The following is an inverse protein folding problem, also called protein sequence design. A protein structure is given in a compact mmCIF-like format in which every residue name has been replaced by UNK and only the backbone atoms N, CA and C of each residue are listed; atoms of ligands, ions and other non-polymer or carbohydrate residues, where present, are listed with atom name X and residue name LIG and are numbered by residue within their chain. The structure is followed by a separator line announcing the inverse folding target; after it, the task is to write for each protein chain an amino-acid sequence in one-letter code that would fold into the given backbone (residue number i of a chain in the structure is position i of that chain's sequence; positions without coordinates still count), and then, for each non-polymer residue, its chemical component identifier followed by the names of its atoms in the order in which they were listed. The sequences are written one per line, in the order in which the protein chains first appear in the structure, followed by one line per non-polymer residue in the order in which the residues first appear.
data_IF_593645933380
#
_entry.id   IF_593645933380
#
_cell.length_a   1.000
_cell.length_b   1.000
_cell.length_c   1.000
_cell.angle_alpha   90.00
_cell.angle_beta   90.00
_cell.angle_gamma   90.00
#
_symmetry.space_group_name_H-M   'P 1'
#
loop_
_entity.id
_entity.type
_entity.pdbx_description
1 polymer ?
#
# COMPACT_ATOMS: atom_id res chain seq x y z
N UNK A 1 -25.14 29.64 -13.75
CA UNK A 1 -24.79 29.77 -14.77
C UNK A 1 -22.67 29.65 -14.72
N UNK A 2 -22.35 30.58 -13.95
CA UNK A 2 -20.78 30.75 -13.54
C UNK A 2 -20.30 29.15 -12.14
N UNK A 3 -21.24 29.03 -11.87
CA UNK A 3 -21.08 28.21 -10.56
C UNK A 3 -21.02 26.73 -11.39
N UNK A 4 -21.80 26.65 -12.34
CA UNK A 4 -21.53 24.67 -13.39
C UNK A 4 -20.20 25.02 -13.92
N UNK A 5 -20.57 25.99 -14.36
CA UNK A 5 -19.10 25.69 -15.16
C UNK A 5 -17.76 25.68 -14.01
N UNK A 6 -17.78 26.41 -13.42
CA UNK A 6 -16.47 25.82 -12.41
C UNK A 6 -16.43 24.84 -11.87
N UNK A 7 -17.61 24.14 -11.33
CA UNK A 7 -17.38 22.86 -11.04
C UNK A 7 -16.85 21.95 -11.96
N UNK A 8 -17.52 22.03 -12.97
CA UNK A 8 -17.02 20.80 -14.63
C UNK A 8 -15.65 21.31 -14.68
N UNK A 9 -15.33 22.78 -14.78
CA UNK A 9 -13.66 22.58 -14.57
C UNK A 9 -12.72 21.92 -14.02
N UNK A 10 -13.29 21.91 -12.80
CA UNK A 10 -12.44 21.37 -11.59
C UNK A 10 -12.52 19.98 -11.67
N UNK A 11 -13.61 19.54 -11.79
CA UNK A 11 -13.95 17.82 -12.42
C UNK A 11 -13.37 17.34 -13.84
N UNK A 12 -13.39 17.86 -14.38
CA UNK A 12 -12.76 17.71 -15.83
C UNK A 12 -11.16 16.83 -16.00
N UNK A 13 -10.22 17.01 -15.24
CA UNK A 13 -9.01 16.38 -15.33
C UNK A 13 -8.71 15.47 -14.61
N UNK A 14 -9.84 15.08 -13.50
CA UNK A 14 -10.34 13.71 -13.11
C UNK A 14 -10.77 12.94 -13.59
N UNK A 15 -12.31 13.83 -14.24
CA UNK A 15 -13.01 13.11 -15.10
C UNK A 15 -12.15 12.08 -16.51
N UNK A 16 -11.15 12.65 -16.90
CA UNK A 16 -10.53 12.40 -18.08
C UNK A 16 -9.51 11.22 -17.66
N UNK A 17 -9.05 11.44 -16.49
CA UNK A 17 -8.33 10.45 -15.92
C UNK A 17 -8.94 9.05 -15.37
N UNK A 18 -9.92 9.11 -14.82
CA UNK A 18 -10.64 7.83 -14.52
C UNK A 18 -11.17 7.34 -16.29
N UNK A 19 -11.58 7.98 -16.95
CA UNK A 19 -11.76 7.15 -18.19
C UNK A 19 -10.42 6.64 -19.15
N UNK A 20 -9.14 7.16 -19.09
CA UNK A 20 -8.12 6.45 -19.23
C UNK A 20 -7.74 5.55 -18.39
N UNK A 21 -8.08 5.32 -17.03
CA UNK A 21 -7.36 4.50 -16.25
C UNK A 21 -7.43 2.60 -17.00
N UNK A 22 -6.58 2.12 -16.75
CA UNK A 22 -6.64 0.66 -17.06
C UNK A 22 -8.08 -0.19 -16.66
N UNK A 23 -8.90 -1.29 -16.77
CA UNK A 23 -9.24 -1.93 -16.58
C UNK A 23 -9.56 -2.87 -15.25
N UNK A 24 -8.06 -3.33 -15.19
CA UNK A 24 -7.92 -4.10 -14.15
C UNK A 24 -7.27 -3.48 -12.81
N UNK A 25 -7.23 -1.55 -12.83
CA UNK A 25 -6.83 -1.02 -12.18
C UNK A 25 -8.43 -0.36 -11.50
N UNK A 26 -9.21 -0.18 -12.35
CA UNK A 26 -11.09 0.16 -12.01
C UNK A 26 -11.40 -1.41 -11.72
N UNK A 27 -11.13 -2.21 -11.41
CA UNK A 27 -11.85 -2.87 -11.29
C UNK A 27 -11.24 -3.59 -9.52
N UNK A 28 -10.09 -3.24 -9.19
CA UNK A 28 -9.26 -3.11 -8.25
C UNK A 28 -9.35 -2.19 -7.31
N UNK A 29 -9.47 -1.14 -7.78
CA UNK A 29 -9.68 0.01 -6.87
C UNK A 29 -11.74 -0.16 -6.80
N UNK A 30 -12.52 -0.42 -7.69
CA UNK A 30 -13.84 -0.78 -6.89
C UNK A 30 -14.04 -1.53 -5.90
N UNK A 31 -13.90 -2.57 -6.40
CA UNK A 31 -13.68 -3.71 -5.11
C UNK A 31 -13.21 -3.11 -3.47
N UNK A 32 -12.29 -2.76 -3.71
CA UNK A 32 -11.80 -1.55 -2.26
C UNK A 32 -12.30 -0.75 -1.48
N UNK A 33 -12.93 0.19 -2.55
CA UNK A 33 -14.08 1.13 -2.70
C UNK A 33 -15.43 0.42 -1.82
N UNK A 34 -15.93 -0.39 -2.30
CA UNK A 34 -16.93 -1.25 -2.28
C UNK A 34 -16.91 -1.60 -0.25
N UNK A 35 -16.01 -2.52 -0.44
CA UNK A 35 -15.61 -2.91 1.12
C UNK A 35 -16.07 -1.44 1.75
N UNK A 36 -15.00 -0.71 1.06
CA UNK A 36 -14.79 0.60 2.51
C UNK A 36 -16.68 1.13 2.74
N UNK A 37 -17.14 1.18 1.46
CA UNK A 37 -18.89 1.65 1.65
C UNK A 37 -19.46 0.75 2.88
N UNK A 38 -19.94 -0.70 2.57
CA UNK A 38 -20.00 -1.72 3.00
C UNK A 38 -19.41 -1.89 4.57
N UNK A 39 -18.51 -1.20 5.14
CA UNK A 39 -17.43 -1.23 6.33
C UNK A 39 -18.12 0.11 7.10
N UNK A 40 -18.91 1.35 6.19
CA UNK A 40 -19.31 2.89 6.82
C UNK A 40 -20.87 2.42 7.29
N UNK A 41 -21.55 1.01 6.36
CA UNK A 41 -22.42 1.15 6.45
C UNK A 41 -23.03 0.10 8.05
N UNK A 42 -21.65 -0.85 8.08
CA UNK A 42 -21.64 -1.18 9.89
C UNK A 42 -21.61 -0.76 11.03
N UNK A 43 -20.66 0.74 10.76
CA UNK A 43 -19.64 1.66 11.42
C UNK A 43 -21.03 2.81 11.72
N UNK A 44 -22.35 3.16 11.23
CA UNK A 44 -23.37 3.56 11.43
C UNK A 44 -22.89 5.24 11.11
N UNK A 45 -21.80 5.58 10.39
CA UNK A 45 -21.04 7.42 10.53
C UNK A 45 -22.60 7.89 9.86
N UNK A 46 -22.71 8.78 10.59
CA UNK A 46 -23.62 10.30 9.76
C UNK A 46 -22.85 10.76 8.46
N UNK A 47 -21.66 10.87 8.34
CA UNK A 47 -21.41 11.07 6.91
C UNK A 47 -21.65 10.55 6.01
N UNK A 48 -22.26 9.00 6.33
CA UNK A 48 -22.80 8.21 5.26
C UNK A 48 -20.71 7.62 4.37
N UNK A 49 -21.05 7.41 3.18
CA UNK A 49 -19.34 7.30 3.05
C UNK A 49 -18.75 8.49 2.03
N UNK A 50 -18.59 9.76 2.94
CA UNK A 50 -17.59 10.73 2.82
C UNK A 50 -16.81 10.08 3.28
N UNK A 51 -15.40 10.33 2.78
CA UNK A 51 -13.86 9.64 3.04
C UNK A 51 -13.66 10.52 3.52
N UNK A 52 -13.26 10.41 4.89
CA UNK A 52 -12.31 11.35 5.74
C UNK A 52 -11.51 10.86 6.35
N UNK A 53 -10.46 11.70 7.02
CA UNK A 53 -9.66 11.39 7.85
C UNK A 53 -9.43 10.16 8.81
N UNK A 54 -10.53 9.92 9.30
CA UNK A 54 -10.90 9.30 10.49
C UNK A 54 -11.31 8.24 10.12
N UNK A 55 -11.68 8.18 9.06
CA UNK A 55 -12.37 6.63 8.63
C UNK A 55 -11.41 6.03 7.34
N UNK A 56 -10.77 6.94 6.94
CA UNK A 56 -9.27 6.16 6.21
C UNK A 56 -8.41 5.49 7.14
N UNK A 57 -8.03 6.06 8.22
CA UNK A 57 -7.27 5.67 9.32
C UNK A 57 -7.66 4.64 9.73
N UNK A 58 -9.17 4.72 10.72
CA UNK A 58 -9.95 3.30 11.53
C UNK A 58 -9.69 2.31 10.46
N UNK A 59 -10.64 2.40 9.01
CA UNK A 59 -10.79 1.24 7.88
C UNK A 59 -9.17 0.42 7.74
N UNK A 60 -8.50 1.18 7.71
CA UNK A 60 -6.84 0.87 7.48
C UNK A 60 -5.98 0.01 8.49
N UNK A 61 -6.18 0.64 9.60
CA UNK A 61 -5.99 -0.05 10.96
C UNK A 61 -6.78 -1.69 11.27
N UNK A 62 -7.78 -1.80 11.28
CA UNK A 62 -8.95 -2.42 11.92
C UNK A 62 -8.87 -3.90 10.70
N UNK A 63 -8.80 -4.00 9.10
CA UNK A 63 -9.15 -4.28 8.73
C UNK A 63 -7.76 -5.39 7.36
N UNK A 64 -6.28 -4.72 8.01
CA UNK A 64 -5.19 -5.20 6.70
C UNK A 64 -4.16 -5.18 6.88
N UNK A 65 -3.16 -6.24 6.38
CA UNK A 65 -2.24 -6.09 6.46
C UNK A 65 -1.35 -5.07 5.67
N UNK A 66 -0.08 -4.90 5.90
CA UNK A 66 0.78 -3.73 6.03
C UNK A 66 0.87 -3.53 4.00
N UNK A 67 0.97 -4.76 3.25
CA UNK A 67 0.76 -4.11 1.68
C UNK A 67 -0.59 -3.96 1.44
N UNK A 68 -1.61 -4.88 1.89
CA UNK A 68 -2.99 -4.68 1.36
C UNK A 68 -3.40 -2.93 1.48
N UNK A 69 -2.82 -2.62 2.84
CA UNK A 69 -3.50 -0.75 3.66
C UNK A 69 -2.68 0.00 2.44
N UNK A 70 -2.05 -0.58 1.61
CA UNK A 70 -1.42 0.90 0.93
C UNK A 70 -2.37 0.99 -0.62
N UNK A 71 -2.64 -0.34 -0.58
CA UNK A 71 -3.62 -0.89 -1.73
C UNK A 71 -5.25 0.29 -1.74
N UNK A 72 -5.71 0.17 -0.17
CA UNK A 72 -7.01 0.27 -0.28
C UNK A 72 -6.33 1.90 0.36
N UNK A 73 -5.55 2.49 0.64
CA UNK A 73 -5.39 4.03 0.94
C UNK A 73 -5.54 4.74 -0.45
N UNK A 74 -4.48 3.81 -1.36
CA UNK A 74 -4.65 4.59 -2.70
C UNK A 74 -6.38 4.46 -3.56
N UNK A 75 -7.27 3.51 -3.21
CA UNK A 75 -8.60 3.11 -3.52
C UNK A 75 -9.35 4.19 -3.04
N UNK A 76 -9.16 4.79 -1.89
CA UNK A 76 -10.01 5.49 -0.88
C UNK A 76 -9.49 7.18 -1.15
N UNK A 77 -8.40 7.28 -1.44
CA UNK A 77 -8.35 8.23 -1.28
C UNK A 77 -8.76 8.76 -3.40
N UNK A 78 -8.59 7.79 -3.96
CA UNK A 78 -9.13 8.00 -5.37
C UNK A 78 -11.28 8.71 -4.83
N UNK A 79 -11.58 7.40 -4.23
CA UNK A 79 -12.74 8.22 -3.97
C UNK A 79 -13.09 9.37 -3.16
N UNK A 80 -12.14 9.59 -2.58
CA UNK A 80 -12.51 11.23 -2.02
C UNK A 80 -11.99 11.97 -3.20
N UNK A 81 -11.13 11.92 -3.43
CA UNK A 81 -10.92 12.89 -4.97
C UNK A 81 -12.14 12.83 -6.25
N UNK A 82 -12.85 11.22 -6.40
CA UNK A 82 -13.70 12.15 -7.03
C UNK A 82 -15.38 12.53 -6.08
N UNK A 83 -15.41 12.23 -5.04
CA UNK A 83 -16.46 13.04 -4.16
C UNK A 83 -16.22 14.59 -3.95
N UNK A 84 -14.88 15.13 -3.87
CA UNK A 84 -14.56 16.52 -3.60
C UNK A 84 -14.36 16.73 -5.24
N UNK A 85 -14.17 16.58 -5.97
CA UNK A 85 -14.35 17.13 -7.55
C UNK A 85 -15.77 17.10 -7.59
N UNK A 86 -16.89 16.45 -7.29
CA UNK A 86 -18.65 16.29 -7.55
C UNK A 86 -18.94 17.55 -6.63
N UNK A 87 -18.05 18.01 -5.75
CA UNK A 87 -18.99 19.48 -4.66
C UNK A 87 -19.28 18.08 -3.15
N UNK A 88 -19.49 17.24 -3.46
CA UNK A 88 -19.86 16.18 -2.33
C UNK A 88 -19.07 15.86 -1.28
N UNK A 89 -17.79 16.17 -1.04
CA UNK A 89 -17.12 15.62 0.18
C UNK A 89 -15.65 17.22 0.16
N UNK A 90 -16.23 17.89 1.30
CA UNK A 90 -15.33 18.93 1.73
C UNK A 90 -14.43 19.16 3.02
N UNK A 91 -14.35 17.61 3.26
CA UNK A 91 -13.19 17.48 4.10
C UNK A 91 -11.98 17.32 3.87
N UNK A 92 -10.87 17.42 5.04
CA UNK A 92 -9.63 17.91 4.48
C UNK A 92 -9.42 16.32 3.91
N UNK A 93 -8.49 16.67 3.20
CA UNK A 93 -7.87 15.83 2.05
C UNK A 93 -6.94 14.17 3.34
N UNK A 94 -7.45 12.92 2.70
CA UNK A 94 -7.32 11.87 3.40
C UNK A 94 -6.21 11.49 3.73
N UNK A 95 -5.27 11.49 2.46
CA UNK A 95 -4.04 11.37 2.80
C UNK A 95 -3.19 12.40 3.20
N UNK A 96 -3.35 12.52 4.61
CA UNK A 96 -2.35 13.76 5.27
C UNK A 96 -1.28 13.03 6.02
N UNK A 97 -0.14 13.93 6.61
CA UNK A 97 0.87 13.24 7.41
C UNK A 97 0.19 11.95 8.82
N UNK A 98 -0.63 11.81 8.84
CA UNK A 98 -0.99 10.57 9.88
C UNK A 98 -1.12 9.52 8.83
N UNK A 99 -1.86 9.74 8.17
CA UNK A 99 -1.38 8.45 6.79
C UNK A 99 -0.55 8.34 6.09
N UNK A 100 0.53 9.05 5.96
CA UNK A 100 1.41 9.16 5.44
C UNK A 100 2.68 8.24 6.74
N UNK A 101 2.72 8.62 8.06
CA UNK A 101 3.50 8.04 9.28
C UNK A 101 3.17 6.56 9.27
N UNK A 102 1.62 6.11 9.12
CA UNK A 102 0.71 4.54 9.22
C UNK A 102 1.84 4.03 7.66
N UNK A 103 1.75 4.82 6.76
CA UNK A 103 2.51 3.48 5.22
C UNK A 103 3.70 3.52 5.50
N UNK A 104 4.68 4.24 6.03
CA UNK A 104 6.04 4.42 6.55
C UNK A 104 6.08 3.47 7.26
N UNK A 105 5.64 3.51 8.83
CA UNK A 105 5.65 2.20 9.75
C UNK A 105 5.36 0.84 9.15
N UNK A 106 4.52 0.98 8.38
CA UNK A 106 4.21 -0.66 7.70
C UNK A 106 5.21 -1.23 6.86
N UNK A 107 5.43 -0.12 5.95
CA UNK A 107 6.48 -0.06 4.93
C UNK A 107 8.32 -0.56 5.57
N UNK A 108 8.56 -0.10 7.00
CA UNK A 108 9.42 -0.60 7.73
C UNK A 108 9.75 -2.37 8.26
N UNK A 109 8.17 -2.26 8.72
CA UNK A 109 7.97 -3.78 9.10
C UNK A 109 8.13 -4.71 8.04
N UNK A 110 7.74 -4.58 6.53
CA UNK A 110 7.57 -5.18 5.65
C UNK A 110 8.84 -5.35 5.57
N UNK A 111 9.99 -4.57 5.22
CA UNK A 111 11.77 -4.64 5.23
C UNK A 111 12.00 -5.08 6.48
N UNK A 112 11.79 -5.23 7.22
CA UNK A 112 12.49 -6.05 8.68
C UNK A 112 12.05 -7.24 8.66
N UNK A 113 11.21 -7.80 8.41
CA UNK A 113 10.52 -8.92 7.92
C UNK A 113 11.60 -9.81 7.04
N UNK A 114 11.34 -8.88 5.78
CA UNK A 114 12.17 -9.72 4.28
C UNK A 114 13.76 -9.73 5.02
N UNK A 115 14.29 -8.93 5.65
CA UNK A 115 15.53 -8.92 6.19
C UNK A 115 15.83 -10.01 6.91
N UNK A 116 15.30 -10.33 7.73
CA UNK A 116 15.43 -11.48 8.94
C UNK A 116 14.91 -12.81 7.76
N UNK A 117 13.70 -12.91 7.22
CA UNK A 117 13.86 -14.07 5.89
C UNK A 117 14.76 -14.64 5.45
N UNK A 118 15.66 -12.91 4.73
CA UNK A 118 16.80 -13.21 3.96
C UNK A 118 18.32 -14.15 4.73
N UNK A 119 18.40 -13.58 6.22
CA UNK A 119 18.91 -13.88 6.95
C UNK A 119 18.64 -15.48 7.21
N UNK A 120 17.49 -16.03 7.09
CA UNK A 120 16.94 -17.24 7.88
C UNK A 120 17.94 -18.24 6.14
N UNK A 121 17.89 -17.70 5.39
CA UNK A 121 17.80 -18.66 3.78
C UNK A 121 19.39 -18.64 4.06
N UNK A 122 20.49 -18.18 4.31
CA UNK A 122 21.75 -17.80 4.39
C UNK A 122 22.46 -18.52 5.27
N UNK A 123 21.75 -18.78 6.68
CA UNK A 123 22.10 -19.98 7.52
C UNK A 123 21.75 -21.21 6.65
N UNK A 124 21.13 -21.37 6.12
CA UNK A 124 20.88 -22.80 5.51
C UNK A 124 21.59 -23.19 4.04
N UNK A 125 21.86 -22.20 3.35
CA UNK A 125 22.77 -22.07 1.91
C UNK A 125 24.27 -21.96 2.16
N UNK A 126 24.77 -22.06 3.14
CA UNK A 126 26.24 -22.43 3.68
C UNK A 126 26.58 -23.74 3.44
N UNK A 127 26.40 -24.38 2.43
CA UNK A 127 27.00 -25.50 1.82
C UNK A 127 27.66 -25.74 0.33
N UNK A 128 28.94 -25.64 -0.16
CA UNK A 128 29.73 -26.46 0.06
C UNK A 128 30.82 -25.71 -0.52
N UNK A 129 32.37 -25.78 -0.02
CA UNK A 129 33.83 -24.97 -0.91
C UNK A 129 34.53 -25.03 -0.35
N UNK A 130 35.06 -25.52 1.19
CA UNK A 130 36.22 -26.03 1.79
C UNK A 130 36.26 -27.12 3.37
N UNK A 131 35.88 -27.90 3.08
CA UNK A 131 36.46 -28.52 4.12
C UNK A 131 36.08 -29.74 3.81
N UNK A 132 37.16 -30.36 2.84
CA UNK A 132 37.61 -31.53 2.37
C UNK A 132 39.12 -31.88 3.86
N UNK A 133 38.91 -32.81 4.08
CA UNK A 133 40.24 -33.02 5.62
C UNK A 133 40.94 -33.27 3.95
N UNK A 134 40.97 -33.61 3.02
CA UNK A 134 41.74 -33.78 1.73
C UNK A 134 42.97 -32.68 1.32
N UNK A 135 42.19 -31.52 1.71
CA UNK A 135 43.50 -30.55 1.26
C UNK A 135 44.28 -30.33 2.21
N UNK A 136 43.73 -30.35 3.41
CA UNK A 136 44.90 -30.68 4.57
C UNK A 136 46.21 -31.30 4.21
N UNK A 137 45.51 -32.87 4.11
CA UNK A 137 46.54 -33.91 3.09
C UNK A 137 47.73 -33.37 2.36
N UNK A 138 46.85 -32.84 1.29
CA UNK A 138 47.63 -32.33 0.07
C UNK A 138 48.62 -31.16 0.48
N UNK A 139 48.94 -30.42 1.28
CA UNK A 139 50.30 -29.38 1.66
C UNK A 139 50.84 -29.96 2.44
N UNK A 140 50.74 -31.52 2.58
CA UNK A 140 51.78 -31.96 3.65
C UNK A 140 52.81 -32.83 2.92
N UNK A 141 52.41 -32.98 1.48
CA UNK A 141 53.68 -33.44 0.76
C UNK A 141 54.03 -32.76 -0.09
N UNK A 142 54.30 -31.18 -0.24
CA UNK A 142 55.04 -30.25 -1.29
C UNK A 142 56.55 -29.89 -0.34
N UNK A 143 56.88 -30.22 0.64
CA UNK A 143 57.76 -29.87 1.23
C UNK A 143 59.25 -30.74 2.05
N UNK A 144 59.17 -31.60 0.68
CA UNK A 144 60.94 -32.62 0.77
C UNK A 144 61.35 -32.11 -0.02
N UNK A 145 61.81 -31.27 -1.26
CA UNK A 145 63.41 -31.52 -1.78
C UNK A 145 64.20 -30.55 -2.09
#
# INVERSE_FOLDING_TARGET
MLQVELEECVSAPLNRSLRARRRNTVNAYAQKQQEFKAWCDTCWFDSGYQVTVAKLNLFSMTKFSSVTTAMYVSAITDLYNVQHAMGINSAIHPRNAVVKALLGSLRREKYAKAKLEYVDRDIGTLLDGYCSADEQRMLAQQGSI
#
